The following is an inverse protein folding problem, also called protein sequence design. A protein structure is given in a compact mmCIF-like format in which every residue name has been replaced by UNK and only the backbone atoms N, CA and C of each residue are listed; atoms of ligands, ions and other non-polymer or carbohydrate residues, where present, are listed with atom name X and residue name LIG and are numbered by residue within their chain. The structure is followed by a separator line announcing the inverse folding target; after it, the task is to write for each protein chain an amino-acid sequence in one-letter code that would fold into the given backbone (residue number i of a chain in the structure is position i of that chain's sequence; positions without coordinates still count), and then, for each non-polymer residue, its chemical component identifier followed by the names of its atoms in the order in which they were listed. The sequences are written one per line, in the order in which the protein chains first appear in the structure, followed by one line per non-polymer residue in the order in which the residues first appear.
data_IF_701027818048
#
_entry.id   IF_701027818048
#
_cell.length_a   1.000
_cell.length_b   1.000
_cell.length_c   1.000
_cell.angle_alpha   90.00
_cell.angle_beta   90.00
_cell.angle_gamma   90.00
#
_symmetry.space_group_name_H-M   'P 1'
#
loop_
_entity.id
_entity.type
_entity.pdbx_description
1 polymer ?
#
# COMPACT_ATOMS: atom_id res chain seq x y z
N UNK A 1 1.48 11.02 32.99
CA UNK A 1 0.99 9.68 32.50
C UNK A 1 1.01 9.44 31.38
N UNK A 2 0.48 8.52 31.05
CA UNK A 2 0.32 7.53 29.87
C UNK A 2 0.04 8.04 28.12
N UNK A 3 0.55 8.07 27.54
CA UNK A 3 0.14 8.59 25.94
C UNK A 3 -0.53 8.02 25.58
N UNK A 4 -2.10 9.19 25.05
CA UNK A 4 -2.62 8.62 23.85
C UNK A 4 -3.10 8.38 23.00
N UNK A 5 -2.93 7.67 21.77
CA UNK A 5 -3.15 6.83 20.30
C UNK A 5 -4.61 6.82 20.04
N UNK A 6 -5.00 7.65 19.04
CA UNK A 6 -6.30 7.21 18.04
C UNK A 6 -5.63 6.10 17.37
N UNK A 7 -6.49 5.21 17.10
CA UNK A 7 -6.46 3.97 16.64
C UNK A 7 -7.92 4.36 15.34
N UNK A 8 -6.77 5.27 13.64
CA UNK A 8 -8.34 5.27 12.93
C UNK A 8 -8.64 4.38 11.81
N UNK A 9 -9.29 3.33 12.65
CA UNK A 9 -9.61 1.76 11.89
C UNK A 9 -10.24 1.63 12.30
N UNK A 10 -10.76 0.19 12.14
CA UNK A 10 -11.85 -0.95 12.41
C UNK A 10 -11.46 -2.12 12.57
N UNK A 11 -12.34 -3.13 13.10
CA UNK A 11 -12.19 -4.34 12.79
C UNK A 11 -11.08 -5.01 13.22
N UNK A 12 -10.20 -6.15 12.43
CA UNK A 12 -9.13 -6.89 13.40
C UNK A 12 -7.88 -6.10 13.36
N UNK A 13 -7.48 -5.33 12.44
CA UNK A 13 -6.19 -4.64 12.61
C UNK A 13 -6.52 -3.32 13.57
N UNK A 14 -7.96 -2.32 13.73
CA UNK A 14 -7.71 -1.75 15.30
C UNK A 14 -7.40 -2.89 16.37
N UNK A 15 -7.82 -4.16 16.18
CA UNK A 15 -7.80 -4.76 17.55
C UNK A 15 -6.50 -5.26 17.78
N UNK A 16 -5.13 -5.30 16.57
CA UNK A 16 -4.23 -5.29 16.16
C UNK A 16 -3.46 -4.41 16.65
N UNK A 17 -3.67 -3.15 16.40
CA UNK A 17 -2.57 -2.05 16.95
C UNK A 17 -3.13 -1.74 18.39
N UNK A 18 -4.53 -1.57 19.03
CA UNK A 18 -4.64 -1.53 20.49
C UNK A 18 -3.76 -2.70 21.35
N UNK A 19 -3.98 -3.99 20.70
CA UNK A 19 -2.57 -5.03 21.74
C UNK A 19 -1.76 -4.29 21.35
N UNK A 20 -0.55 -4.20 20.42
CA UNK A 20 0.58 -3.46 20.39
C UNK A 20 0.84 -1.94 21.07
N UNK A 21 -0.20 -1.24 21.33
CA UNK A 21 -0.14 -0.22 22.14
C UNK A 21 -0.40 -0.33 23.95
N UNK A 22 -0.94 -1.40 23.94
CA UNK A 22 -1.52 -1.87 25.49
C UNK A 22 -0.20 -2.70 25.63
N UNK A 23 0.87 -3.30 24.91
CA UNK A 23 1.98 -3.92 25.72
C UNK A 23 3.35 -2.70 25.49
N UNK A 24 2.75 -2.06 24.65
CA UNK A 24 4.01 -0.49 25.22
C UNK A 24 3.36 0.21 26.06
N UNK A 25 2.06 0.11 27.20
CA UNK A 25 1.83 0.92 28.23
C UNK A 25 1.35 2.25 27.03
N UNK A 26 0.46 2.06 26.44
CA UNK A 26 0.25 3.06 25.62
C UNK A 26 -1.56 3.12 25.75
N UNK A 27 -1.96 4.35 26.24
CA UNK A 27 -3.83 4.15 25.94
C UNK A 27 -4.11 4.54 24.85
N UNK A 28 -5.25 3.72 24.80
CA UNK A 28 -5.79 3.43 23.61
C UNK A 28 -7.11 4.03 23.12
N UNK A 29 -7.61 4.89 22.07
CA UNK A 29 -8.50 5.42 21.85
C UNK A 29 -9.25 4.82 20.49
N UNK A 30 -10.35 4.17 20.58
CA UNK A 30 -10.78 3.54 19.06
C UNK A 30 -12.06 4.50 18.45
N UNK A 31 -11.61 4.90 17.25
CA UNK A 31 -13.23 5.31 16.72
C UNK A 31 -14.01 4.11 16.40
N UNK A 32 -15.28 4.49 16.44
CA UNK A 32 -16.25 3.85 15.68
C UNK A 32 -17.34 4.55 15.07
N UNK A 33 -17.88 3.97 13.65
CA UNK A 33 -19.33 3.99 13.40
C UNK A 33 -20.58 3.52 13.92
N UNK A 34 -21.66 4.29 14.19
CA UNK A 34 -22.64 3.52 14.88
C UNK A 34 -23.13 2.42 15.06
N UNK A 35 -22.45 1.55 13.68
CA UNK A 35 -23.05 0.39 13.30
C UNK A 35 -21.64 -0.82 13.92
N UNK A 36 -20.81 -0.06 14.21
CA UNK A 36 -19.52 -0.60 15.09
C UNK A 36 -19.54 -0.72 16.82
N UNK A 37 -20.38 0.06 17.20
CA UNK A 37 -20.02 0.17 18.62
C UNK A 37 -20.63 -0.76 19.61
N UNK A 38 -20.51 -1.73 18.71
CA UNK A 38 -20.51 -3.51 19.82
C UNK A 38 -19.15 -4.10 18.91
N UNK A 39 -18.27 -3.58 18.28
CA UNK A 39 -17.51 -4.45 17.58
C UNK A 39 -16.07 -4.72 18.84
N UNK A 40 -15.23 -5.56 18.46
CA UNK A 40 -14.02 -5.97 19.52
C UNK A 40 -13.31 -4.86 19.98
N UNK A 41 -12.88 -3.66 18.62
CA UNK A 41 -11.52 -3.02 18.84
C UNK A 41 -12.86 -1.96 19.71
N UNK A 42 -13.96 -1.39 19.77
CA UNK A 42 -14.13 -0.57 20.61
C UNK A 42 -14.41 -1.25 21.94
N UNK A 43 -14.55 -2.52 22.50
CA UNK A 43 -14.30 -3.01 23.83
C UNK A 43 -13.12 -3.04 24.21
N UNK A 44 -11.85 -3.06 23.46
CA UNK A 44 -10.66 -3.52 23.38
C UNK A 44 -10.11 -2.38 24.19
N UNK A 45 -10.84 -1.18 23.64
CA UNK A 45 -9.72 0.45 23.84
C UNK A 45 -9.82 0.68 25.40
N UNK A 46 -9.51 1.64 25.48
CA UNK A 46 -9.56 2.11 27.45
C UNK A 46 -10.67 3.37 27.01
N UNK A 47 -10.83 4.34 25.83
CA UNK A 47 -11.33 5.35 25.09
C UNK A 47 -12.22 4.60 23.62
N UNK A 48 -13.41 5.14 24.00
CA UNK A 48 -13.63 5.03 22.67
C UNK A 48 -14.26 6.56 22.23
N UNK A 49 -14.55 6.89 20.55
CA UNK A 49 -15.33 8.03 20.24
C UNK A 49 -16.24 7.56 19.10
N UNK A 50 -17.45 8.18 19.11
CA UNK A 50 -18.22 7.83 17.95
C UNK A 50 -17.92 8.96 16.49
N UNK A 51 -17.89 8.15 15.43
CA UNK A 51 -17.73 9.02 14.56
C UNK A 51 -19.38 9.24 13.94
N UNK A 52 -20.15 10.36 13.46
CA UNK A 52 -21.25 10.79 13.69
C UNK A 52 -21.51 10.96 11.78
N UNK A 53 -22.36 9.74 11.13
CA UNK A 53 -22.28 10.05 9.94
C UNK A 53 -23.04 8.94 9.48
N UNK A 54 -23.03 8.76 7.78
CA UNK A 54 -23.88 7.55 7.27
C UNK A 54 -22.22 7.09 6.60
N UNK A 55 -21.94 5.79 6.71
CA UNK A 55 -21.38 5.09 5.89
C UNK A 55 -19.73 5.57 5.73
N UNK A 56 -18.62 5.21 5.17
CA UNK A 56 -17.45 4.80 5.32
C UNK A 56 -17.07 6.48 5.37
N UNK A 57 -17.78 7.43 3.71
CA UNK A 57 -17.22 8.60 3.69
C UNK A 57 -17.38 9.34 4.81
N UNK A 58 -18.04 9.49 5.66
CA UNK A 58 -18.79 10.76 6.35
C UNK A 58 -18.30 9.79 8.09
N UNK A 59 -17.72 8.86 7.97
CA UNK A 59 -16.85 8.21 9.52
C UNK A 59 -15.81 8.01 8.86
N UNK A 60 -14.63 7.06 8.39
CA UNK A 60 -13.19 6.45 8.72
C UNK A 60 -12.72 7.21 7.35
N UNK A 61 -13.50 7.57 6.58
CA UNK A 61 -12.74 8.35 5.36
C UNK A 61 -13.15 9.99 5.95
N UNK A 62 -13.35 10.23 7.04
CA UNK A 62 -13.66 11.76 7.07
C UNK A 62 -12.14 12.35 7.85
N UNK A 63 -11.22 12.85 7.31
CA UNK A 63 -10.39 13.13 7.66
C UNK A 63 -10.27 13.93 8.89
N UNK A 64 -11.12 15.04 9.02
CA UNK A 64 -11.38 16.06 9.65
C UNK A 64 -12.18 15.50 10.95
N UNK A 65 -13.32 14.34 11.09
CA UNK A 65 -13.64 13.70 12.14
C UNK A 65 -12.68 12.90 12.87
N UNK A 66 -11.78 12.82 12.46
CA UNK A 66 -10.67 11.98 12.75
C UNK A 66 -10.20 12.52 13.80
N UNK A 67 -9.57 13.97 13.45
CA UNK A 67 -8.76 14.57 13.88
C UNK A 67 -9.45 15.22 15.22
N UNK A 68 -10.61 15.82 14.62
CA UNK A 68 -11.29 16.34 16.05
C UNK A 68 -11.99 15.29 16.91
N UNK A 69 -11.98 13.85 16.97
CA UNK A 69 -11.99 13.20 17.68
C UNK A 69 -10.52 12.60 18.59
N UNK A 70 -9.18 12.70 17.87
CA UNK A 70 -7.84 12.80 18.29
C UNK A 70 -7.48 14.21 19.17
N UNK A 71 -8.02 15.16 18.96
CA UNK A 71 -8.20 15.81 19.78
C UNK A 71 -8.98 16.38 21.32
N UNK A 72 -10.40 15.91 20.61
CA UNK A 72 -11.13 16.00 21.55
C UNK A 72 -10.54 14.82 23.11
N UNK A 73 -10.38 13.84 22.62
CA UNK A 73 -9.48 12.68 23.27
C UNK A 73 -8.41 12.55 24.02
N UNK A 74 -7.52 14.16 23.73
CA UNK A 74 -6.12 14.18 23.43
C UNK A 74 -5.12 13.10 23.46
N UNK A 75 -5.59 12.93 22.46
CA UNK A 75 -4.65 11.73 21.61
C UNK A 75 -2.89 12.40 21.13
N UNK A 76 -1.81 12.29 21.22
CA UNK A 76 -0.58 12.48 20.68
C UNK A 76 -0.02 11.72 19.17
N UNK A 77 -1.22 11.14 19.17
CA UNK A 77 -0.71 10.40 18.07
C UNK A 77 -1.87 9.55 17.10
N UNK A 78 -1.83 9.27 15.91
CA UNK A 78 -2.76 8.31 14.89
C UNK A 78 -2.53 7.27 14.32
N UNK A 79 -2.51 6.24 14.54
CA UNK A 79 -2.34 5.33 13.83
C UNK A 79 -3.74 4.90 13.23
N UNK A 80 -3.04 4.63 11.45
CA UNK A 80 -4.25 4.50 10.35
C UNK A 80 -4.18 3.10 10.07
N UNK A 81 -3.81 2.31 10.73
CA UNK A 81 -3.83 0.99 10.03
C UNK A 81 -3.64 0.61 8.24
N UNK A 82 -4.39 -0.10 8.11
CA UNK A 82 -4.37 -0.27 6.69
C UNK A 82 -5.68 0.00 5.85
N UNK A 83 -5.87 0.62 4.76
CA UNK A 83 -7.02 0.79 4.36
C UNK A 83 -7.59 2.37 4.21
N UNK A 84 -8.82 2.76 4.28
CA UNK A 84 -9.25 3.80 4.31
C UNK A 84 -8.57 5.07 4.21
N UNK A 85 -7.88 5.88 5.06
CA UNK A 85 -7.35 6.95 5.18
C UNK A 85 -5.82 6.53 5.18
N UNK A 86 -4.87 5.55 5.16
CA UNK A 86 -3.82 4.55 5.87
C UNK A 86 -2.61 5.55 4.48
N UNK A 87 -3.47 5.58 3.61
CA UNK A 87 -2.23 5.26 2.37
C UNK A 87 -2.90 6.83 1.69
N UNK A 88 -3.27 7.97 2.40
CA UNK A 88 -4.27 9.58 1.81
C UNK A 88 -2.53 10.41 2.14
N UNK A 89 -2.29 11.01 1.43
CA UNK A 89 -1.03 12.12 1.80
C UNK A 89 -1.50 12.85 2.37
N UNK A 90 -3.13 13.50 1.97
CA UNK A 90 -3.64 14.29 2.85
C UNK A 90 -3.70 14.09 4.42
N UNK A 91 -4.03 13.38 4.07
CA UNK A 91 -4.66 12.94 6.02
C UNK A 91 -2.96 13.35 7.03
N UNK A 92 -2.02 12.50 6.18
CA UNK A 92 -1.04 12.40 7.22
C UNK A 92 -0.35 13.91 7.40
N UNK A 93 -0.68 14.89 6.82
CA UNK A 93 -0.68 16.26 6.29
C UNK A 93 -1.49 16.95 7.39
N UNK A 94 -2.70 16.60 7.31
CA UNK A 94 -3.71 16.84 8.10
C UNK A 94 -3.47 16.78 9.71
N UNK A 95 -2.86 15.16 9.92
CA UNK A 95 -2.36 15.07 10.96
C UNK A 95 -1.31 15.75 11.68
N UNK A 96 -0.17 16.01 10.74
CA UNK A 96 1.12 16.83 11.57
C UNK A 96 0.73 18.36 11.65
N UNK A 97 0.25 19.10 10.59
CA UNK A 97 -0.45 19.98 10.23
C UNK A 97 -1.14 20.40 11.96
N UNK A 98 -1.93 19.61 12.93
CA UNK A 98 -3.03 19.51 13.92
C UNK A 98 -1.57 19.57 15.20
N UNK A 99 -0.33 18.89 15.18
CA UNK A 99 0.31 19.10 16.26
C UNK A 99 0.05 17.62 16.51
N UNK A 100 -0.06 16.52 15.53
CA UNK A 100 0.19 14.85 16.43
C UNK A 100 1.02 14.30 15.18
N UNK A 101 1.06 13.47 15.59
CA UNK A 101 2.17 12.17 15.05
C UNK A 101 1.38 11.16 14.33
N UNK A 102 1.62 11.07 13.41
CA UNK A 102 1.50 10.08 11.25
C UNK A 102 1.82 9.29 12.44
N UNK A 103 1.42 7.52 12.58
CA UNK A 103 2.31 6.69 13.02
C UNK A 103 2.15 6.07 10.93
N UNK A 104 3.28 5.98 10.54
CA UNK A 104 3.05 5.74 9.21
C UNK A 104 3.98 6.79 8.36
N UNK A 105 4.51 6.38 6.90
CA UNK A 105 5.16 7.28 6.05
C UNK A 105 4.99 8.96 5.74
N UNK A 106 5.56 9.32 5.55
CA UNK A 106 5.44 10.99 4.99
C UNK A 106 4.73 11.28 4.17
N UNK A 107 4.05 12.49 4.12
CA UNK A 107 2.90 12.72 3.02
C UNK A 107 3.57 12.66 1.71
N UNK A 108 4.80 13.50 1.26
CA UNK A 108 5.40 12.96 0.57
C UNK A 108 5.89 11.47 -0.04
N UNK A 109 6.29 10.78 0.93
CA UNK A 109 6.30 9.52 0.53
C UNK A 109 5.53 8.52 0.20
N UNK A 110 3.78 9.04 0.85
CA UNK A 110 2.36 8.60 0.42
C UNK A 110 2.35 9.30 -1.03
N UNK A 111 2.42 10.41 -0.89
CA UNK A 111 1.91 10.76 -2.28
C UNK A 111 2.65 10.58 -3.56
N UNK A 112 4.02 10.20 -3.38
CA UNK A 112 4.48 9.87 -4.54
C UNK A 112 3.92 8.14 -4.81
N UNK A 113 4.50 7.55 -3.75
CA UNK A 113 3.75 5.62 -4.04
C UNK A 113 2.30 6.04 -4.19
N UNK A 114 1.26 6.74 -4.10
CA UNK A 114 -0.13 6.80 -4.25
C UNK A 114 0.16 6.79 -5.51
N UNK A 115 0.43 7.25 -6.81
CA UNK A 115 0.81 7.33 -8.13
C UNK A 115 1.70 6.73 -8.74
N UNK A 116 0.89 5.77 -9.75
CA UNK A 116 1.87 4.55 -10.13
C UNK A 116 2.69 4.77 -10.97
N UNK A 117 2.64 6.12 -11.66
CA UNK A 117 3.48 6.39 -12.54
C UNK A 117 4.75 6.93 -11.92
N UNK A 118 4.62 7.98 -11.40
CA UNK A 118 5.90 8.56 -10.26
C UNK A 118 6.55 7.29 -9.57
N UNK A 119 5.61 6.44 -8.82
CA UNK A 119 6.38 5.34 -8.04
C UNK A 119 7.35 4.80 -8.86
N UNK A 120 6.63 4.11 -10.46
CA UNK A 120 7.42 3.34 -11.35
C UNK A 120 8.97 4.23 -11.91
N UNK A 121 8.63 5.41 -12.30
CA UNK A 121 10.24 6.37 -12.18
C UNK A 121 10.79 6.28 -11.14
N UNK A 122 10.29 6.50 -9.44
CA UNK A 122 11.02 6.28 -8.65
C UNK A 122 11.83 5.69 -8.53
N UNK A 123 11.54 4.23 -8.79
CA UNK A 123 11.59 2.90 -9.35
C UNK A 123 12.89 2.65 -10.06
N UNK A 124 12.67 3.72 -11.60
CA UNK A 124 13.62 3.27 -12.08
C UNK A 124 14.97 3.99 -11.91
N UNK A 125 14.68 5.56 -11.69
CA UNK A 125 15.91 6.21 -11.18
C UNK A 125 16.64 6.14 -10.10
N UNK A 126 15.98 4.56 -9.33
CA UNK A 126 16.93 4.28 -8.16
C UNK A 126 17.13 2.65 -8.77
N UNK A 127 16.97 2.45 -10.08
CA UNK A 127 18.09 1.47 -11.01
C UNK A 127 17.34 0.54 -10.51
N UNK A 128 15.94 0.00 -10.19
CA UNK A 128 15.39 -1.00 -10.10
C UNK A 128 15.04 -1.60 -11.73
N UNK A 129 15.34 -2.62 -11.84
CA UNK A 129 14.39 -3.24 -13.12
C UNK A 129 12.57 -3.36 -12.78
N UNK A 130 12.29 -2.61 -13.96
CA UNK A 130 10.40 -2.22 -14.31
C UNK A 130 10.34 -2.61 -15.26
N UNK A 131 9.06 -3.02 -15.68
CA UNK A 131 8.02 -3.63 -16.69
C UNK A 131 8.47 -2.65 -17.75
N UNK A 132 8.35 -3.69 -19.19
CA UNK A 132 8.50 -1.93 -20.34
C UNK A 132 6.96 -1.70 -20.16
N UNK A 133 6.78 -0.40 -20.17
CA UNK A 133 5.60 0.40 -20.56
C UNK A 133 5.67 1.43 -20.92
N UNK A 134 4.50 1.84 -21.74
CA UNK A 134 4.09 3.74 -22.25
C UNK A 134 4.33 4.58 -21.66
N UNK A 135 3.88 5.68 -22.35
CA UNK A 135 3.48 6.83 -21.61
C UNK A 135 1.79 6.77 -21.42
N UNK A 136 0.68 7.52 -20.83
CA UNK A 136 -0.37 7.83 -21.03
C UNK A 136 -0.60 8.08 -22.53
N UNK A 137 -1.73 7.45 -23.09
CA UNK A 137 -2.55 7.88 -24.06
C UNK A 137 -4.06 7.59 -23.82
N UNK A 138 -4.53 8.96 -24.77
CA UNK A 138 -6.23 8.80 -24.93
C UNK A 138 -6.71 8.20 -25.98
N UNK A 139 -5.71 8.11 -27.05
CA UNK A 139 -6.29 7.77 -28.49
C UNK A 139 -5.93 5.98 -28.96
N UNK A 140 -6.61 5.31 -29.57
CA UNK A 140 -6.27 4.02 -29.88
C UNK A 140 -5.17 3.79 -30.92
N UNK A 141 -4.85 4.95 -31.52
CA UNK A 141 -3.50 4.94 -32.46
C UNK A 141 -2.30 5.14 -32.03
N UNK A 142 -2.06 5.73 -30.67
CA UNK A 142 -1.32 5.85 -29.86
C UNK A 142 -1.14 4.37 -29.14
N UNK A 143 -2.18 4.01 -28.37
CA UNK A 143 -2.27 2.65 -27.98
C UNK A 143 -1.61 1.25 -29.30
N UNK A 144 -2.01 1.45 -30.40
CA UNK A 144 -1.19 1.00 -31.20
C UNK A 144 0.04 1.01 -31.83
N UNK A 145 0.31 1.80 -31.71
CA UNK A 145 1.89 2.14 -31.72
C UNK A 145 2.78 1.77 -30.63
N UNK A 146 2.50 2.13 -29.28
CA UNK A 146 3.50 2.18 -28.31
C UNK A 146 3.18 0.02 -28.25
N UNK A 147 1.91 -0.61 -28.17
CA UNK A 147 1.89 -1.47 -27.79
C UNK A 147 2.77 -2.88 -29.14
N UNK A 148 2.85 -2.32 -30.32
CA UNK A 148 3.82 -2.60 -31.46
C UNK A 148 5.32 -2.15 -30.76
N UNK A 149 5.47 -1.77 -30.19
CA UNK A 149 7.16 -1.62 -29.77
C UNK A 149 7.00 -2.75 -28.50
N UNK A 150 6.28 -2.69 -27.99
CA UNK A 150 6.49 -3.66 -26.44
C UNK A 150 6.14 -4.75 -26.68
N UNK A 151 5.64 -5.57 -28.04
CA UNK A 151 5.16 -6.53 -28.09
C UNK A 151 4.15 -7.48 -27.31
N UNK A 152 3.53 -8.47 -27.75
CA UNK A 152 2.31 -9.00 -26.93
C UNK A 152 3.42 -10.36 -26.92
N UNK A 153 2.48 -10.77 -25.36
CA UNK A 153 1.29 -10.09 -24.47
C UNK A 153 1.31 -9.11 -23.69
N UNK A 154 0.62 -8.41 -23.75
CA UNK A 154 0.69 -6.74 -22.92
C UNK A 154 -0.78 -6.62 -21.88
N UNK A 155 -0.50 -5.54 -20.87
CA UNK A 155 -1.62 -5.35 -20.22
C UNK A 155 -2.04 -3.74 -20.96
N UNK A 156 -3.02 -3.52 -21.51
CA UNK A 156 -4.05 -2.13 -21.50
C UNK A 156 -4.67 -1.74 -19.70
N UNK A 157 -3.77 -0.72 -19.28
CA UNK A 157 -3.95 -0.14 -18.21
C UNK A 157 -5.20 1.27 -17.91
N UNK A 158 -5.64 1.28 -17.20
CA UNK A 158 -6.12 2.87 -16.43
C UNK A 158 -5.21 3.50 -15.63
N UNK A 159 -4.92 4.41 -15.61
CA UNK A 159 -3.31 4.91 -14.58
C UNK A 159 -4.12 4.94 -13.01
N UNK A 160 -5.25 5.03 -12.85
CA UNK A 160 -5.59 5.25 -11.48
C UNK A 160 -6.23 3.86 -11.18
N UNK A 161 -6.45 2.94 -12.21
CA UNK A 161 -6.88 1.52 -11.60
C UNK A 161 -6.02 0.89 -10.52
N UNK A 162 -6.78 -0.12 -9.56
CA UNK A 162 -6.40 -0.44 -8.56
C UNK A 162 -6.74 -2.12 -8.62
N UNK A 163 -6.38 -3.16 -8.01
CA UNK A 163 -7.03 -4.17 -7.60
C UNK A 163 -7.98 -5.04 -8.63
N UNK A 164 -6.93 -5.32 -9.86
CA UNK A 164 -7.67 -5.28 -11.40
C UNK A 164 -8.22 -4.86 -12.45
N UNK A 165 -8.91 -3.98 -11.31
CA UNK A 165 -9.90 -2.93 -12.47
C UNK A 165 -9.36 -1.98 -13.20
N UNK A 166 -9.84 -1.56 -14.39
CA UNK A 166 -9.63 -0.83 -15.52
C UNK A 166 -8.37 -1.50 -16.21
N UNK A 167 -7.53 -2.80 -15.86
CA UNK A 167 -6.46 -3.25 -16.46
C UNK A 167 -7.29 -4.80 -16.90
N UNK A 168 -6.62 -4.79 -18.99
CA UNK A 168 -7.26 -5.75 -19.71
C UNK A 168 -6.02 -6.34 -20.73
N UNK A 169 -6.12 -7.60 -20.66
CA UNK A 169 -4.91 -8.21 -21.43
C UNK A 169 -5.32 -8.45 -22.85
N UNK A 170 -3.80 -8.26 -23.62
CA UNK A 170 -4.26 -8.76 -25.04
C UNK A 170 -3.05 -9.57 -25.06
N UNK A 171 -3.46 -10.77 -25.46
CA UNK A 171 -2.42 -11.87 -25.98
C UNK A 171 -1.93 -11.67 -27.25
N UNK A 172 -2.77 -11.04 -28.17
CA UNK A 172 -2.04 -10.88 -29.55
C UNK A 172 -2.59 -8.94 -30.37
N UNK A 173 -2.55 -8.61 -31.74
CA UNK A 173 -2.56 -7.66 -31.91
C UNK A 173 -4.22 -7.50 -32.19
N UNK A 174 -5.32 -8.46 -32.57
CA UNK A 174 -6.02 -8.26 -32.90
C UNK A 174 -6.92 -8.14 -31.26
N UNK A 175 -6.60 -8.71 -30.11
CA UNK A 175 -7.30 -8.23 -28.81
C UNK A 175 -7.24 -6.90 -28.28
N UNK A 176 -6.35 -6.11 -29.30
CA UNK A 176 -6.09 -4.92 -28.23
C UNK A 176 -6.73 -3.71 -28.41
N UNK A 177 -7.93 -3.73 -29.63
CA UNK A 177 -8.90 -2.70 -29.91
C UNK A 177 -9.73 -2.63 -28.72
N UNK A 178 -10.36 -4.09 -28.59
CA UNK A 178 -11.23 -4.02 -27.34
C UNK A 178 -10.80 -3.89 -25.57
N UNK A 179 -9.30 -4.96 -25.80
CA UNK A 179 -8.49 -4.53 -24.51
C UNK A 179 -8.51 -2.49 -23.93
N UNK A 180 -8.10 -1.96 -25.07
CA UNK A 180 -8.07 -0.31 -25.38
C UNK A 180 -9.54 0.29 -24.91
N UNK A 181 -10.75 -0.09 -25.55
CA UNK A 181 -12.09 -0.27 -25.20
C UNK A 181 -12.48 0.00 -23.58
N UNK A 182 -12.43 -1.04 -23.33
CA UNK A 182 -12.71 -1.77 -22.04
C UNK A 182 -12.07 -0.71 -20.78
N UNK A 183 -10.69 -0.93 -21.50
CA UNK A 183 -9.83 0.37 -19.93
C UNK A 183 -10.27 1.63 -20.13
N UNK A 184 -10.18 2.12 -21.33
CA UNK A 184 -10.72 3.39 -21.21
C UNK A 184 -12.05 3.71 -21.16
N UNK A 185 -12.98 2.84 -21.33
CA UNK A 185 -14.34 3.17 -21.12
C UNK A 185 -14.38 2.92 -18.79
N UNK A 186 -13.43 2.08 -18.44
CA UNK A 186 -13.36 1.99 -17.03
C UNK A 186 -13.18 2.98 -16.61
N UNK A 187 -11.96 3.43 -16.92
CA UNK A 187 -11.12 4.96 -16.53
C UNK A 187 -11.88 5.77 -17.01
N UNK A 188 -13.01 6.00 -17.73
CA UNK A 188 -13.81 7.34 -17.81
C UNK A 188 -14.44 7.17 -16.63
N UNK A 189 -15.54 6.16 -16.34
CA UNK A 189 -16.53 6.03 -15.43
C UNK A 189 -16.29 5.97 -13.75
N UNK A 190 -15.18 5.33 -14.11
CA UNK A 190 -14.58 5.19 -12.31
C UNK A 190 -13.68 6.11 -11.97
N UNK A 191 -12.79 6.84 -12.63
CA UNK A 191 -12.08 7.60 -12.63
C UNK A 191 -12.09 9.12 -12.50
N UNK A 192 -13.20 9.16 -14.39
CA UNK A 192 -13.27 10.24 -15.10
C UNK A 192 -12.43 11.00 -15.80
N UNK A 193 -11.28 9.64 -16.66
CA UNK A 193 -10.35 9.79 -17.28
C UNK A 193 -10.35 9.06 -18.24
N UNK A 194 -10.30 9.27 -20.01
CA UNK A 194 -9.79 8.25 -20.33
C UNK A 194 -8.33 7.58 -20.81
N UNK A 195 -7.76 8.36 -19.96
CA UNK A 195 -5.97 7.61 -20.57
C UNK A 195 -5.98 6.47 -19.87
N UNK A 196 -4.99 5.72 -20.89
CA UNK A 196 -4.34 4.54 -20.54
C UNK A 196 -2.97 4.50 -20.60
N UNK A 197 -2.36 3.34 -20.48
CA UNK A 197 -0.80 2.92 -20.87
C UNK A 197 -1.32 1.21 -21.24
N UNK A 198 -0.07 1.15 -21.71
CA UNK A 198 0.54 -0.60 -22.26
C UNK A 198 1.61 -1.08 -21.08
N UNK A 199 1.43 -1.91 -20.47
CA UNK A 199 2.60 -2.47 -19.92
C UNK A 199 2.72 -3.97 -20.19
N UNK A 200 4.05 -4.14 -20.36
CA UNK A 200 4.35 -5.91 -20.32
C UNK A 200 3.93 -6.63 -19.47
N UNK A 201 3.19 -7.97 -20.50
CA UNK A 201 2.86 -8.69 -19.46
C UNK A 201 3.85 -10.08 -19.02
N UNK A 202 4.05 -10.54 -17.79
CA UNK A 202 4.96 -11.55 -17.65
C UNK A 202 3.90 -12.89 -17.30
N UNK A 203 4.17 -13.70 -18.58
CA UNK A 203 3.45 -14.81 -18.32
C UNK A 203 3.48 -16.06 -16.85
N UNK A 204 4.62 -16.18 -16.45
CA UNK A 204 4.14 -17.05 -15.35
C UNK A 204 4.93 -16.63 -13.68
N UNK A 205 4.60 -15.07 -13.86
CA UNK A 205 4.93 -14.21 -12.38
C UNK A 205 4.62 -14.59 -11.45
N UNK A 206 5.42 -14.68 -10.47
CA UNK A 206 5.53 -14.90 -8.79
C UNK A 206 4.84 -13.80 -8.57
N UNK A 207 4.22 -12.99 -7.62
CA UNK A 207 3.63 -12.22 -6.95
C UNK A 207 4.97 -12.01 -5.18
N UNK A 208 5.96 -11.97 -5.55
CA UNK A 208 6.91 -11.45 -4.46
C UNK A 208 6.80 -10.70 -3.67
N UNK A 209 6.79 -9.75 -2.22
CA UNK A 209 6.96 -8.87 -1.52
C UNK A 209 8.02 -8.99 -0.88
N UNK A 210 8.95 -7.33 -0.36
CA UNK A 210 9.90 -7.58 0.73
C UNK A 210 9.10 -6.45 1.73
N UNK A 211 9.20 -6.86 2.87
CA UNK A 211 8.90 -5.89 3.85
C UNK A 211 10.34 -5.13 4.07
N UNK A 212 9.87 -3.90 4.23
CA UNK A 212 10.87 -2.59 4.89
C UNK A 212 11.12 -2.14 5.77
N UNK A 213 11.31 -1.78 6.78
CA UNK A 213 11.20 -0.72 8.16
C UNK A 213 12.27 0.88 7.97
N UNK A 214 11.46 1.33 7.81
CA UNK A 214 12.30 3.13 7.85
C UNK A 214 12.34 4.00 8.85
N UNK A 215 13.72 4.78 9.26
CA UNK A 215 13.74 5.49 10.22
C UNK A 215 13.36 7.18 9.87
N UNK A 216 13.20 7.33 8.55
CA UNK A 216 13.08 8.67 8.11
C UNK A 216 14.30 9.30 7.86
N UNK A 217 15.07 9.19 8.23
CA UNK A 217 16.52 9.58 7.78
C UNK A 217 17.26 9.05 6.70
N UNK A 218 16.88 7.90 6.14
CA UNK A 218 17.49 7.41 4.90
C UNK A 218 17.72 5.55 5.37
N UNK A 219 18.00 5.71 6.16
CA UNK A 219 18.31 4.04 6.73
C UNK A 219 17.09 3.64 6.68
N UNK A 220 17.11 2.16 6.45
CA UNK A 220 16.22 1.10 5.71
C UNK A 220 16.70 -0.47 5.98
N UNK A 221 15.95 -0.92 6.44
CA UNK A 221 15.95 -2.82 6.57
C UNK A 221 15.14 -3.40 5.69
N UNK A 222 15.24 -4.23 5.27
CA UNK A 222 13.71 -5.53 5.18
C UNK A 222 14.10 -6.34 6.47
N UNK A 223 13.00 -6.66 6.56
CA UNK A 223 12.49 -7.92 7.48
C UNK A 223 11.90 -8.95 6.32
N UNK A 224 12.99 -9.51 5.87
CA UNK A 224 12.33 -10.81 4.73
C UNK A 224 11.50 -10.75 3.58
N UNK A 225 11.01 -11.66 3.35
CA UNK A 225 9.98 -11.57 1.82
C UNK A 225 8.92 -12.87 1.74
N UNK A 226 7.79 -12.20 1.55
CA UNK A 226 6.44 -12.66 1.26
C UNK A 226 6.29 -13.10 0.38
N UNK A 227 5.73 -14.74 0.05
CA UNK A 227 5.19 -15.11 -1.21
C UNK A 227 3.52 -14.88 -1.44
N UNK A 228 2.82 -14.40 -2.30
CA UNK A 228 1.75 -13.98 -2.51
C UNK A 228 1.24 -14.39 -3.72
N UNK A 229 1.80 -15.31 -4.20
CA UNK A 229 1.34 -15.67 -5.80
C UNK A 229 -0.18 -16.46 -5.70
N UNK A 230 -0.40 -17.07 -4.55
CA UNK A 230 -2.09 -17.59 -4.71
C UNK A 230 -3.17 -16.92 -4.38
N UNK A 231 -3.51 -16.42 -5.69
CA UNK A 231 -4.59 -15.13 -5.39
C UNK A 231 -6.18 -15.65 -6.09
N UNK A 232 -6.92 -14.97 -5.63
CA UNK A 232 -8.57 -14.85 -6.23
C UNK A 232 -8.66 -13.79 -7.18
N UNK A 233 -9.13 -13.53 -8.40
CA UNK A 233 -9.54 -12.52 -8.76
C UNK A 233 -8.66 -11.29 -8.18
N UNK A 234 -7.09 -11.19 -8.23
CA UNK A 234 -5.58 -10.58 -8.35
C UNK A 234 -6.31 -10.26 -6.58
N UNK A 235 -6.83 -10.91 -5.61
CA UNK A 235 -6.67 -10.84 -3.77
C UNK A 235 -5.98 -11.93 -4.07
N UNK A 236 -5.03 -11.44 -2.68
CA UNK A 236 -3.87 -12.37 -2.01
C UNK A 236 -4.88 -13.62 -1.04
N UNK A 237 -4.70 -14.54 -1.13
CA UNK A 237 -5.51 -15.62 -0.43
C UNK A 237 -4.24 -16.73 0.47
N UNK A 238 -3.48 -16.61 0.40
CA UNK A 238 -2.45 -17.39 0.84
C UNK A 238 -0.99 -16.70 1.36
N UNK A 239 -0.08 -16.44 1.87
CA UNK A 239 1.15 -15.94 1.95
C UNK A 239 2.11 -16.44 2.72
N UNK A 240 3.08 -16.71 2.16
CA UNK A 240 3.89 -17.38 3.03
C UNK A 240 5.38 -16.64 3.20
N UNK A 241 5.92 -16.98 4.24
CA UNK A 241 7.33 -15.90 4.85
C UNK A 241 8.56 -17.57 4.82
N UNK A 242 9.55 -17.13 4.73
CA UNK A 242 10.03 -16.55 3.47
C UNK A 242 9.56 -17.28 2.21
N UNK A 243 9.66 -15.96 1.10
CA UNK A 243 9.19 -16.99 -0.06
C UNK A 243 10.16 -17.74 -0.51
N UNK A 244 9.75 -19.40 -0.72
CA UNK A 244 10.53 -20.10 -1.09
C UNK A 244 10.80 -20.40 -2.75
N UNK A 245 11.79 -21.49 -2.63
CA UNK A 245 12.57 -21.76 -4.18
C UNK A 245 13.02 -20.15 -5.04
N UNK A 246 13.84 -18.98 -4.29
CA UNK A 246 14.27 -18.29 -4.67
C UNK A 246 15.93 -18.70 -4.70
N UNK A 247 16.39 -18.38 -5.85
CA UNK A 247 18.02 -18.21 -5.92
C UNK A 247 18.51 -17.22 -4.94
N UNK A 248 19.84 -17.64 -4.30
CA UNK A 248 20.29 -16.41 -3.40
C UNK A 248 20.31 -15.23 -4.05
N UNK A 249 20.99 -15.02 -5.68
CA UNK A 249 21.28 -14.07 -6.19
C UNK A 249 19.71 -13.28 -6.61
N UNK A 250 18.44 -13.99 -6.55
CA UNK A 250 16.87 -12.99 -6.98
C UNK A 250 16.97 -12.76 -5.76
N UNK A 251 16.96 -13.71 -4.64
CA UNK A 251 16.71 -13.26 -3.51
C UNK A 251 17.48 -11.53 -2.18
N UNK A 252 18.30 -12.03 -2.87
CA UNK A 252 19.32 -10.53 -2.27
C UNK A 252 19.32 -9.73 -3.27
N UNK A 253 18.46 -9.93 -4.54
CA UNK A 253 18.55 -8.50 -5.57
C UNK A 253 17.12 -8.00 -4.84
N UNK A 254 16.56 -8.45 -5.04
CA UNK A 254 15.26 -8.39 -3.78
C UNK A 254 15.47 -7.07 -2.74
N UNK A 255 15.93 -7.94 -2.34
CA UNK A 255 15.90 -6.88 -0.50
C UNK A 255 16.65 -5.73 -1.13
N UNK A 256 18.01 -5.82 -1.65
CA UNK A 256 18.61 -4.30 -1.81
C UNK A 256 18.03 -3.51 -2.94
N UNK A 257 17.03 -4.38 -3.97
CA UNK A 257 15.82 -3.44 -4.67
C UNK A 257 14.91 -2.51 -4.21
N UNK A 258 14.70 -3.28 -2.81
CA UNK A 258 13.93 -2.33 -2.20
C UNK A 258 14.16 -1.43 -0.79
N UNK A 259 15.45 -1.90 -0.05
CA UNK A 259 16.11 -1.27 0.19
C UNK A 259 16.70 0.15 -0.22
N UNK A 260 17.55 0.30 -1.34
CA UNK A 260 17.56 1.13 -2.00
C UNK A 260 16.47 1.84 -2.41
N UNK A 261 15.11 2.05 -3.15
CA UNK A 261 13.84 2.50 -3.38
C UNK A 261 13.57 3.31 -2.38
N UNK A 262 13.31 2.37 -1.02
CA UNK A 262 12.86 3.35 0.48
C UNK A 262 13.79 3.94 1.17
N UNK A 263 15.54 3.84 1.04
CA UNK A 263 16.08 4.48 1.23
C UNK A 263 15.91 5.78 0.57
N UNK A 264 16.23 5.84 -0.80
CA UNK A 264 15.87 7.25 -1.71
C UNK A 264 14.64 7.83 -1.23
N UNK A 265 13.63 7.43 -1.04
CA UNK A 265 12.24 7.65 -0.67
C UNK A 265 12.45 8.34 0.68
N UNK A 266 13.47 8.27 1.82
CA UNK A 266 13.43 8.06 3.26
C UNK A 266 12.74 7.61 3.70
N UNK A 267 12.29 6.36 3.47
CA UNK A 267 10.86 5.63 4.36
C UNK A 267 10.66 5.62 5.52
N UNK A 268 9.80 6.66 6.32
CA UNK A 268 9.42 6.21 7.91
C UNK A 268 8.27 5.56 8.20
N UNK A 269 8.52 4.54 9.16
CA UNK A 269 7.78 3.51 9.21
C UNK A 269 7.74 2.35 8.66
N UNK A 270 6.62 1.16 8.40
CA UNK A 270 6.53 0.38 7.39
C UNK A 270 6.24 0.34 5.97
N UNK A 271 6.92 -0.02 5.14
CA UNK A 271 6.34 -0.37 4.06
C UNK A 271 6.76 -1.59 2.93
N UNK A 272 6.05 -2.01 2.15
CA UNK A 272 5.92 -3.03 1.25
C UNK A 272 6.29 -2.98 0.22
N UNK A 273 7.66 -3.60 -0.68
CA UNK A 273 8.15 -3.04 -2.09
C UNK A 273 6.87 -4.80 -2.79
N UNK A 274 6.48 -4.26 -3.52
CA UNK A 274 5.84 -5.42 -4.51
C UNK A 274 6.60 -5.95 -5.62
N UNK A 275 7.11 -6.79 -6.05
CA UNK A 275 7.90 -7.70 -7.49
C UNK A 275 7.09 -8.48 -8.38
N UNK A 276 6.98 -8.68 -9.56
CA UNK A 276 7.01 -9.49 -10.08
C UNK A 276 8.41 -10.57 -9.96
N UNK A 277 7.93 -11.73 -9.97
CA UNK A 277 9.64 -13.06 -10.44
C UNK A 277 8.97 -14.05 -11.39
N UNK A 278 9.96 -14.18 -12.49
CA UNK A 278 9.92 -15.13 -13.31
C UNK A 278 11.18 -15.78 -13.09
N UNK A 279 11.30 -17.24 -12.89
CA UNK A 279 12.56 -17.55 -12.82
C UNK A 279 13.57 -16.72 -12.23
N UNK A 280 14.63 -16.19 -12.68
CA UNK A 280 15.81 -15.86 -11.99
C UNK A 280 15.70 -14.00 -12.25
N UNK A 281 14.89 -13.61 -12.54
CA UNK A 281 14.21 -12.21 -13.49
C UNK A 281 13.37 -12.12 -12.27
N UNK A 282 13.37 -10.15 -11.71
CA UNK A 282 12.19 -9.89 -11.27
C UNK A 282 12.56 -8.28 -11.73
N UNK A 283 11.23 -7.85 -11.40
CA UNK A 283 10.62 -6.10 -11.56
C UNK A 283 9.84 -5.61 -10.61
N UNK A 284 10.03 -4.51 -10.46
CA UNK A 284 9.30 -3.72 -9.49
C UNK A 284 7.67 -3.49 -10.04
N UNK A 285 7.00 -3.80 -9.30
CA UNK A 285 5.33 -3.49 -9.08
C UNK A 285 5.12 -2.44 -8.65
N UNK A 286 5.07 -2.35 -7.74
CA UNK A 286 4.24 -1.34 -6.54
C UNK A 286 4.84 -1.19 -5.64
N UNK A 287 4.78 0.18 -4.58
CA UNK A 287 4.63 0.07 -3.12
C UNK A 287 3.19 0.54 -2.14
N UNK A 288 3.35 -0.59 -1.59
CA UNK A 288 2.41 -0.18 0.31
C UNK A 288 2.81 0.47 1.14
N UNK A 289 2.82 2.24 1.35
CA UNK A 289 3.65 3.02 2.39
C UNK A 289 2.83 2.66 3.58
N UNK A 290 2.44 1.53 3.75
CA UNK A 290 1.83 1.01 5.40
C UNK A 290 1.98 -0.22 5.83
N UNK A 291 1.09 -0.95 7.00
CA UNK A 291 1.31 -1.98 7.65
C UNK A 291 0.61 -3.15 6.83
N UNK A 292 0.71 -4.20 5.94
CA UNK A 292 0.19 -5.22 5.32
C UNK A 292 -0.84 -5.80 6.01
N UNK A 293 -2.05 -6.63 5.68
CA UNK A 293 -3.07 -7.53 5.86
C UNK A 293 -1.63 -8.54 6.58
N UNK A 294 -1.31 -9.27 5.44
CA UNK A 294 -0.62 -10.47 5.83
C UNK A 294 0.82 -10.36 6.62
N UNK A 295 1.25 -9.16 7.09
CA UNK A 295 2.29 -8.84 8.10
C UNK A 295 2.25 -10.21 9.44
N UNK A 296 1.42 -10.16 9.89
CA UNK A 296 1.39 -11.32 10.55
C UNK A 296 2.35 -12.50 10.79
N UNK A 297 1.97 -13.17 9.35
CA UNK A 297 3.43 -14.02 8.57
C UNK A 297 5.01 -13.89 9.01
N UNK A 298 5.48 -12.79 8.78
CA UNK A 298 6.63 -12.14 8.84
C UNK A 298 6.78 -11.64 9.91
N UNK A 299 6.22 -11.25 10.75
CA UNK A 299 6.42 -11.20 12.46
C UNK A 299 7.02 -12.28 12.91
N UNK A 300 5.45 -13.46 12.95
CA UNK A 300 5.95 -15.07 13.41
C UNK A 300 6.99 -15.70 13.19
N UNK A 301 7.92 -15.62 11.57
CA UNK A 301 9.00 -15.76 11.03
C UNK A 301 10.41 -15.44 12.07
N UNK A 302 10.31 -14.10 11.69
CA UNK A 302 11.45 -12.74 11.92
C UNK A 302 11.73 -13.04 13.69
N UNK A 303 10.16 -12.62 14.62
CA UNK A 303 10.28 -12.52 16.10
C UNK A 303 10.37 -11.24 16.30
N UNK A 304 9.46 -10.38 15.27
CA UNK A 304 9.39 -8.82 15.58
C UNK A 304 7.85 -8.18 15.13
N UNK A 305 7.88 -7.65 16.32
CA UNK A 305 5.94 -6.72 16.12
C UNK A 305 6.43 -5.49 15.30
N UNK A 306 5.93 -5.72 13.91
CA UNK A 306 6.05 -4.70 13.40
C UNK A 306 5.33 -3.34 13.70
N UNK A 307 4.33 -3.79 14.30
CA UNK A 307 3.15 -2.41 14.57
C UNK A 307 4.12 -1.82 16.06
N UNK A 308 4.60 -2.28 16.40
CA UNK A 308 5.24 -1.75 17.78
C UNK A 308 6.20 -1.47 17.29
N UNK A 309 7.22 -1.71 16.39
CA UNK A 309 8.20 -0.60 15.53
C UNK A 309 7.88 0.29 14.69
N UNK A 310 6.40 0.76 14.45
CA UNK A 310 6.32 1.73 14.01
C UNK A 310 5.79 2.85 14.68
N UNK A 311 5.12 2.29 15.84
CA UNK A 311 5.38 3.45 17.43
C UNK A 311 6.33 3.40 17.53
N UNK A 312 7.31 2.99 17.53
CA UNK A 312 8.89 3.54 18.30
C UNK A 312 9.50 4.42 17.21
N UNK A 313 9.28 3.77 16.18
CA UNK A 313 9.73 5.18 15.05
C UNK A 313 8.89 6.07 14.80
N UNK A 314 8.15 6.28 15.19
CA UNK A 314 6.92 7.56 15.43
C UNK A 314 7.12 8.60 16.64
N UNK A 315 7.44 7.88 17.65
CA UNK A 315 7.19 8.77 19.06
C UNK A 315 8.51 8.49 19.47
#
# INVERSE_FOLDING_TARGET
MSSRILIANRGEIACRVIRACHELNYICVAVYASDDKNSPHVQMADFAFELTGQGPAETYNNITAIICAAKATQCIAIHPGYGFLAEKAEFAAAVEDADLAFIGPRPETLKLTGDKVASTEAAKDAGLPVLGQSKLFSSFADCEKEAKKLGFPLFVKSPHGGGGLGCHRAEKEEQLQEAYTIASSQGQNLYGSKEVYVEQFVKSARHIEVQTMGDGSGKVIHVGTRECSVQRRRQKVIEEAPAQRLCDKTRNGLHEAAIKLMSTLKLRSAATVEFLVEGDEFWFLEVNPRIQVEHPVTELVYGVDLVQEQLHIAL
#
